data_IF_204706749887
#
_entry.id   IF_204706749887
#
_cell.length_a   1.000
_cell.length_b   1.000
_cell.length_c   1.000
_cell.angle_alpha   90.00
_cell.angle_beta   90.00
_cell.angle_gamma   90.00
#
_symmetry.space_group_name_H-M   'P 1'
#
loop_
_entity.id
_entity.type
_entity.pdbx_description
1 polymer ?
#
# COMPACT_ATOMS: atom_id res chain seq x y z
N UNK A 1 -16.24 -14.17 -13.84
CA UNK A 1 -14.62 -13.72 -12.92
C UNK A 1 -13.54 -14.33 -13.75
N UNK A 2 -13.01 -14.16 -14.23
CA UNK A 2 -11.69 -14.67 -14.79
C UNK A 2 -10.41 -14.45 -13.84
N UNK A 3 -9.92 -15.71 -13.55
CA UNK A 3 -9.02 -16.07 -12.76
C UNK A 3 -7.96 -15.51 -12.65
N UNK A 4 -7.27 -14.63 -13.95
CA UNK A 4 -6.43 -14.05 -13.97
C UNK A 4 -6.69 -12.71 -13.49
N UNK A 5 -7.98 -11.73 -13.61
CA UNK A 5 -7.92 -10.79 -12.79
C UNK A 5 -8.32 -10.66 -11.35
N UNK A 6 -8.75 -11.83 -10.79
CA UNK A 6 -8.02 -11.94 -9.18
C UNK A 6 -7.24 -12.02 -8.95
N UNK A 7 -6.04 -12.74 -9.50
CA UNK A 7 -4.80 -12.93 -8.91
C UNK A 7 -4.22 -11.72 -9.01
N UNK A 8 -4.68 -10.54 -10.15
CA UNK A 8 -4.14 -9.02 -10.27
C UNK A 8 -4.64 -8.54 -8.71
N UNK A 9 -5.60 -8.50 -8.40
CA UNK A 9 -6.40 -7.82 -7.48
C UNK A 9 -6.04 -8.63 -6.17
N UNK A 10 -5.91 -9.49 -6.09
CA UNK A 10 -5.35 -10.17 -4.88
C UNK A 10 -3.78 -9.81 -4.62
N UNK A 11 -2.74 -9.55 -5.66
CA UNK A 11 -1.64 -9.47 -5.84
C UNK A 11 -0.95 -7.67 -5.45
N UNK A 12 -2.19 -6.84 -5.41
CA UNK A 12 -2.44 -5.50 -5.29
C UNK A 12 -3.02 -5.23 -3.92
N UNK A 13 -3.74 -6.13 -3.43
CA UNK A 13 -4.69 -6.31 -2.19
C UNK A 13 -3.28 -6.67 -1.11
N UNK A 14 -2.79 -7.90 -0.98
CA UNK A 14 -1.32 -8.75 -0.34
C UNK A 14 -0.29 -7.65 -0.28
N UNK A 15 0.14 -6.93 -1.41
CA UNK A 15 1.13 -5.62 -0.89
C UNK A 15 0.53 -4.63 0.09
N UNK A 16 -0.50 -4.26 0.02
CA UNK A 16 -0.88 -3.09 0.57
C UNK A 16 -1.45 -3.70 1.74
N UNK A 17 -1.82 -4.98 2.17
CA UNK A 17 -2.00 -5.38 3.64
C UNK A 17 -0.66 -6.15 4.58
N UNK A 18 -0.06 -6.36 3.38
CA UNK A 18 1.56 -6.82 3.90
C UNK A 18 2.35 -5.66 4.73
N UNK A 19 2.46 -4.98 3.70
CA UNK A 19 2.79 -3.40 3.81
C UNK A 19 2.13 -3.07 5.58
N UNK A 20 1.13 -2.57 5.33
CA UNK A 20 0.45 -2.17 6.63
C UNK A 20 0.56 -3.22 8.01
N UNK A 21 1.11 -4.19 7.89
CA UNK A 21 1.65 -5.02 8.87
C UNK A 21 2.85 -4.79 9.10
N UNK A 22 3.63 -4.97 8.08
CA UNK A 22 5.08 -4.49 8.19
C UNK A 22 5.18 -2.84 9.00
N UNK A 23 4.27 -2.13 8.99
CA UNK A 23 4.35 -0.80 9.44
C UNK A 23 4.11 -0.76 10.92
N UNK A 24 2.81 -1.52 11.27
CA UNK A 24 2.47 -1.83 12.82
C UNK A 24 3.00 -2.57 13.49
N UNK A 25 4.07 -3.55 12.91
CA UNK A 25 5.52 -4.55 13.44
C UNK A 25 6.52 -3.75 13.63
N UNK A 26 7.39 -3.08 12.78
CA UNK A 26 8.33 -2.05 12.63
C UNK A 26 7.74 -0.75 13.70
N UNK A 27 6.68 -0.21 14.08
CA UNK A 27 6.62 0.47 14.94
C UNK A 27 6.27 0.30 16.49
N UNK A 28 5.78 -0.79 16.41
CA UNK A 28 5.57 -1.95 18.13
C UNK A 28 7.09 -2.55 18.14
N UNK A 29 8.43 -2.57 17.30
CA UNK A 29 9.51 -3.73 17.73
C UNK A 29 10.82 -2.91 17.63
N UNK A 30 10.61 -1.73 17.01
CA UNK A 30 11.88 -0.68 16.24
C UNK A 30 11.33 0.53 17.49
N UNK A 31 12.44 0.41 18.56
CA UNK A 31 12.32 1.97 19.55
C UNK A 31 12.00 3.37 18.60
N UNK A 32 12.87 3.34 17.55
CA UNK A 32 13.24 4.84 16.92
C UNK A 32 11.80 4.93 15.43
N UNK A 33 10.83 3.86 15.60
CA UNK A 33 10.08 4.22 14.66
C UNK A 33 9.04 4.83 15.31
N UNK A 34 8.26 5.40 15.10
CA UNK A 34 6.79 5.88 15.71
C UNK A 34 6.00 5.95 14.44
N UNK A 35 4.83 5.56 13.91
CA UNK A 35 4.36 5.68 13.42
C UNK A 35 2.35 5.56 13.41
N UNK A 36 1.99 6.32 13.57
CA UNK A 36 0.66 7.02 13.82
C UNK A 36 -0.52 5.90 13.04
N UNK A 37 -1.66 5.21 13.82
CA UNK A 37 -2.21 4.65 13.22
C UNK A 37 -2.63 5.34 11.75
N UNK A 38 -3.19 6.48 11.74
CA UNK A 38 -3.77 6.57 10.08
C UNK A 38 -2.98 6.95 8.95
N UNK A 39 -0.96 7.26 9.53
CA UNK A 39 -0.45 6.65 8.21
C UNK A 39 0.00 5.47 7.83
N UNK A 40 0.02 4.56 9.02
CA UNK A 40 0.09 3.31 8.60
C UNK A 40 -1.32 2.65 7.90
N UNK A 41 -2.08 3.25 7.44
CA UNK A 41 -3.69 2.91 6.68
C UNK A 41 -3.19 3.17 5.00
N UNK A 42 -2.22 3.97 4.74
CA UNK A 42 -1.59 4.79 3.40
C UNK A 42 -1.77 3.75 2.36
N UNK A 43 -0.73 2.81 2.96
CA UNK A 43 -0.57 1.73 1.73
C UNK A 43 -1.99 1.09 1.50
N UNK A 44 -3.33 0.64 2.58
CA UNK A 44 -4.54 0.53 2.21
C UNK A 44 -5.41 1.65 1.65
N UNK A 45 -4.92 2.80 1.64
CA UNK A 45 -5.96 3.95 0.71
C UNK A 45 -5.25 4.16 -1.00
N UNK A 46 -3.74 3.10 -0.81
CA UNK A 46 -3.50 2.83 -2.26
C UNK A 46 -4.31 2.19 -3.13
N UNK A 47 -4.54 0.45 -2.06
CA UNK A 47 -5.54 -0.26 -2.51
C UNK A 47 -6.81 0.04 -3.44
N UNK A 48 -7.51 1.17 -2.17
CA UNK A 48 -9.19 1.95 -2.42
C UNK A 48 -8.81 2.30 -3.72
N UNK A 49 -7.70 2.99 -4.13
CA UNK A 49 -7.28 3.86 -5.20
C UNK A 49 -7.10 3.14 -6.36
N UNK A 50 -6.39 2.30 -6.90
CA UNK A 50 -6.63 0.97 -7.50
C UNK A 50 -7.72 0.38 -7.87
N UNK A 51 -8.69 0.27 -6.55
CA UNK A 51 -9.94 -0.53 -6.65
C UNK A 51 -10.97 0.65 -7.90
N UNK A 52 -10.81 1.81 -7.21
CA UNK A 52 -11.38 3.07 -8.26
C UNK A 52 -11.04 3.33 -9.45
N UNK A 53 -9.91 3.59 -9.78
CA UNK A 53 -9.46 3.19 -11.39
C UNK A 53 -9.76 2.07 -12.39
N UNK A 54 -9.75 1.12 -11.90
CA UNK A 54 -10.51 0.13 -12.44
C UNK A 54 -11.74 0.16 -12.47
N UNK A 55 -12.76 0.82 -11.86
CA UNK A 55 -14.15 0.52 -12.01
C UNK A 55 -14.62 1.75 -13.44
N UNK A 56 -14.19 2.65 -13.77
CA UNK A 56 -14.41 3.36 -14.71
C UNK A 56 -13.69 5.19 -15.57
N UNK A 57 -12.06 4.42 -15.12
CA UNK A 57 -10.92 5.72 -15.45
C UNK A 57 -10.88 4.91 -16.82
N UNK A 58 -10.21 6.19 -17.83
CA UNK A 58 -9.07 5.77 -19.13
C UNK A 58 -8.32 4.45 -18.61
N UNK A 59 -7.97 3.59 -18.66
CA UNK A 59 -6.77 2.88 -18.39
C UNK A 59 -5.66 3.62 -19.12
N UNK A 60 -4.73 4.19 -18.36
CA UNK A 60 -3.27 5.21 -19.03
C UNK A 60 -2.59 3.37 -18.48
N UNK A 61 -1.57 4.12 -19.44
CA UNK A 61 -0.53 3.47 -19.73
C UNK A 61 0.60 2.49 -18.37
N UNK A 62 0.59 3.04 -17.62
CA UNK A 62 0.39 3.10 -16.47
C UNK A 62 -0.46 2.62 -15.41
N UNK A 63 -1.31 2.16 -15.69
CA UNK A 63 -2.84 1.78 -14.74
C UNK A 63 -2.58 0.17 -15.14
N UNK A 64 -1.23 -0.68 -14.22
CA UNK A 64 -0.92 -1.94 -14.30
C UNK A 64 -0.99 -2.52 -13.17
N UNK A 65 -1.55 -3.69 -12.55
CA UNK A 65 -1.64 -4.19 -11.29
C UNK A 65 -0.34 -3.85 -10.34
N UNK A 66 0.73 -4.17 -11.81
CA UNK A 66 2.09 -4.20 -10.65
C UNK A 66 2.81 -2.79 -10.12
N UNK A 67 2.52 -1.61 -10.64
CA UNK A 67 2.60 -0.83 -10.72
C UNK A 67 1.95 0.24 -9.58
N UNK A 68 0.43 -0.31 -9.26
CA UNK A 68 -0.24 -0.23 -7.98
C UNK A 68 0.61 -0.99 -6.74
N UNK A 69 1.26 -2.04 -6.83
CA UNK A 69 1.82 -2.98 -5.83
C UNK A 69 2.61 -2.81 -5.35
N UNK A 70 3.33 -1.87 -6.11
CA UNK A 70 4.55 -1.24 -5.85
C UNK A 70 4.49 0.01 -5.29
N UNK A 71 3.34 0.77 -6.02
CA UNK A 71 3.17 2.04 -5.13
C UNK A 71 2.36 1.89 -4.00
N UNK A 72 1.92 0.76 -3.64
CA UNK A 72 1.49 0.65 -2.11
C UNK A 72 2.42 0.07 -1.21
N UNK A 73 3.60 -0.62 -1.87
CA UNK A 73 4.78 -0.92 -0.73
C UNK A 73 5.82 0.58 -0.70
N UNK A 74 5.63 1.41 -2.08
CA UNK A 74 6.69 2.62 -2.16
C UNK A 74 6.32 3.60 -0.58
N UNK A 75 4.85 3.71 -0.55
CA UNK A 75 3.98 4.95 -0.01
C UNK A 75 4.38 3.88 1.24
N UNK A 76 4.18 2.63 1.57
CA UNK A 76 4.60 1.88 2.93
C UNK A 76 6.30 2.71 3.48
N UNK A 77 7.22 2.27 2.60
CA UNK A 77 8.57 3.04 2.78
C UNK A 77 8.42 4.31 2.96
N UNK A 78 7.74 4.97 2.59
CA UNK A 78 7.92 6.40 2.70
C UNK A 78 7.47 6.66 4.23
N UNK A 79 6.17 6.14 4.68
CA UNK A 79 5.53 6.53 6.27
C UNK A 79 6.40 5.61 7.08
N UNK A 80 7.26 4.66 6.80
CA UNK A 80 8.27 4.22 7.56
C UNK A 80 9.61 4.72 7.99
N UNK A 81 9.91 5.94 6.60
CA UNK A 81 10.99 6.71 6.92
C UNK A 81 10.84 7.71 7.56
N UNK A 82 9.18 8.41 7.39
CA UNK A 82 9.00 9.57 8.09
C UNK A 82 8.71 9.55 9.55
N UNK A 83 8.33 7.93 9.72
CA UNK A 83 7.98 7.68 11.12
C UNK A 83 9.61 7.49 12.39
N UNK A 84 10.61 6.84 10.92
CA UNK A 84 12.16 6.63 11.71
C UNK A 84 12.44 8.11 12.16
N UNK A 85 12.37 9.30 11.68
CA UNK A 85 12.72 10.73 11.45
C UNK A 85 11.19 11.67 12.67
N UNK A 86 10.56 10.80 13.10
CA UNK A 86 9.60 11.35 14.03
C UNK A 86 8.24 12.50 13.43
N UNK A 87 8.27 12.09 12.33
CA UNK A 87 6.95 12.93 11.49
C UNK A 87 5.96 12.21 10.93
N UNK A 88 5.45 10.87 11.20
CA UNK A 88 4.48 10.08 10.99
C UNK A 88 3.82 9.54 12.11
#
# INVERSE_FOLDING_TARGET
>A
MEIARAREDLLVAASAGVTTVVLAVASSVVATVTVGTIPALAPIAVYLAYLFSRKGGPYGAWDVPRNWALAAVGVGGIVLVLGAVGVA
#
